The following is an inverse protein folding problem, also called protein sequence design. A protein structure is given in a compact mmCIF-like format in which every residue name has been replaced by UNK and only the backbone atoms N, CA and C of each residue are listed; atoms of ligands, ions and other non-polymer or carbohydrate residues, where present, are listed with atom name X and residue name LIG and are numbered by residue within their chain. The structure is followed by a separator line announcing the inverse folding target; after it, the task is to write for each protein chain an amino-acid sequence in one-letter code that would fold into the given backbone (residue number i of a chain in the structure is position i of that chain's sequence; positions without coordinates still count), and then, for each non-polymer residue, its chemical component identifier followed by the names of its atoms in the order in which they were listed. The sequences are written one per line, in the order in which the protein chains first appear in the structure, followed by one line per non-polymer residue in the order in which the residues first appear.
data_IF_716493703708
#
_entry.id   IF_716493703708
#
_cell.length_a   1.000
_cell.length_b   1.000
_cell.length_c   1.000
_cell.angle_alpha   90.00
_cell.angle_beta   90.00
_cell.angle_gamma   90.00
#
_symmetry.space_group_name_H-M   'P 1'
#
loop_
_entity.id
_entity.type
_entity.pdbx_description
1 polymer ?
#
# COMPACT_ATOMS: atom_id res chain seq x y z
N UNK A 1 -2.33 -4.45 -4.44
CA UNK A 1 -3.38 -3.34 -3.90
C UNK A 1 -4.95 -4.02 -3.87
N UNK A 2 -4.94 -4.16 -2.54
CA UNK A 2 -6.72 -4.64 -2.13
C UNK A 2 -7.84 -3.89 -3.03
N UNK A 3 -7.62 -2.71 -3.29
CA UNK A 3 -8.37 -1.47 -4.35
C UNK A 3 -8.61 -1.69 -5.46
N UNK A 4 -7.30 -2.22 -6.22
CA UNK A 4 -7.74 -2.25 -7.73
C UNK A 4 -8.28 -4.01 -7.91
N UNK A 5 -8.07 -4.36 -6.83
CA UNK A 5 -8.69 -5.81 -7.04
C UNK A 5 -10.09 -6.06 -6.68
N UNK A 6 -10.25 -5.51 -5.73
CA UNK A 6 -12.21 -5.15 -5.38
C UNK A 6 -12.90 -4.55 -7.03
N UNK A 7 -11.99 -3.56 -7.40
CA UNK A 7 -12.68 -2.69 -8.59
C UNK A 7 -12.37 -3.67 -10.18
N UNK A 8 -11.67 -5.00 -9.82
CA UNK A 8 -11.17 -5.60 -10.92
C UNK A 8 -10.82 -5.09 -12.44
N UNK A 9 -9.71 -3.93 -11.45
CA UNK A 9 -9.31 -3.27 -12.74
C UNK A 9 -8.20 -4.07 -13.40
N UNK A 10 -8.19 -3.96 -14.61
CA UNK A 10 -7.11 -4.17 -15.25
C UNK A 10 -6.69 -3.47 -16.46
N UNK A 11 -5.28 -3.63 -16.45
CA UNK A 11 -4.44 -2.80 -17.27
C UNK A 11 -4.55 -3.13 -18.30
N UNK A 12 -5.24 -2.48 -19.71
CA UNK A 12 -5.37 -2.28 -21.26
C UNK A 12 -4.07 -2.31 -21.74
N UNK A 13 -3.62 -1.15 -21.16
CA UNK A 13 -2.32 -0.24 -21.97
C UNK A 13 -1.51 -0.94 -21.89
N UNK A 14 -0.61 -1.48 -22.80
CA UNK A 14 0.69 -2.12 -22.70
C UNK A 14 1.94 -1.50 -22.52
N UNK A 15 2.47 -2.36 -21.48
CA UNK A 15 3.81 -1.67 -20.71
C UNK A 15 4.79 -1.50 -22.17
N UNK A 16 5.11 -0.23 -22.28
CA UNK A 16 6.21 0.46 -23.07
C UNK A 16 7.67 -0.43 -22.25
N UNK A 17 8.14 -0.97 -23.17
CA UNK A 17 9.99 -1.65 -23.09
C UNK A 17 10.90 -1.06 -23.96
N UNK A 18 12.14 -0.54 -23.16
CA UNK A 18 12.97 0.56 -23.32
C UNK A 18 14.29 -0.68 -22.79
N UNK A 19 15.23 -0.86 -23.64
CA UNK A 19 16.37 -1.47 -23.50
C UNK A 19 17.46 -0.23 -23.07
N UNK A 20 18.50 -0.89 -22.16
CA UNK A 20 19.10 -0.16 -21.37
C UNK A 20 20.47 0.74 -22.54
N UNK A 21 20.42 2.07 -22.93
CA UNK A 21 20.90 2.87 -24.37
C UNK A 21 19.99 3.13 -25.08
N UNK A 22 18.75 2.85 -25.29
CA UNK A 22 17.69 3.32 -25.88
C UNK A 22 17.32 4.48 -25.32
N UNK A 23 17.08 5.23 -26.86
CA UNK A 23 16.80 6.51 -26.62
C UNK A 23 15.14 6.76 -26.67
N UNK A 24 14.49 7.55 -25.28
CA UNK A 24 13.36 7.97 -24.81
C UNK A 24 12.41 8.81 -25.54
N UNK A 25 11.72 8.19 -26.66
CA UNK A 25 11.05 9.18 -27.21
C UNK A 25 10.01 9.35 -26.72
N UNK A 26 9.08 10.21 -27.61
CA UNK A 26 7.53 11.16 -27.28
C UNK A 26 6.64 10.44 -27.10
N UNK A 27 6.51 9.18 -27.80
CA UNK A 27 5.56 8.16 -28.10
C UNK A 27 5.47 7.13 -27.15
N UNK A 28 6.94 7.32 -26.58
CA UNK A 28 7.03 5.84 -25.62
C UNK A 28 7.17 6.53 -23.83
N UNK A 29 7.20 7.79 -24.06
CA UNK A 29 6.64 8.50 -22.85
C UNK A 29 5.18 8.60 -22.68
N UNK A 30 4.43 8.71 -23.76
CA UNK A 30 3.01 9.54 -23.86
C UNK A 30 2.52 7.88 -23.25
N UNK A 31 2.62 6.89 -23.92
CA UNK A 31 2.08 5.64 -23.72
C UNK A 31 2.43 5.30 -22.19
N UNK A 32 3.65 5.44 -21.99
CA UNK A 32 4.03 5.29 -20.42
C UNK A 32 2.96 6.42 -19.45
N UNK A 33 2.99 7.26 -19.36
CA UNK A 33 1.94 8.35 -19.17
C UNK A 33 0.55 8.57 -18.84
N UNK A 34 -0.10 7.81 -20.56
CA UNK A 34 -0.84 7.25 -20.32
C UNK A 34 -1.34 6.26 -19.40
N UNK A 35 -0.78 5.13 -19.55
CA UNK A 35 -0.66 4.05 -18.19
C UNK A 35 -0.73 4.18 -17.24
N UNK A 36 -0.04 4.96 -16.36
CA UNK A 36 0.20 5.20 -15.23
C UNK A 36 -0.92 6.36 -14.78
N UNK A 37 -1.73 7.15 -16.07
CA UNK A 37 -2.96 8.03 -15.42
C UNK A 37 -4.09 7.17 -15.29
N UNK A 38 -4.46 5.62 -15.87
CA UNK A 38 -4.83 4.67 -16.39
C UNK A 38 -4.89 3.92 -14.85
N UNK A 39 -3.88 3.40 -14.47
CA UNK A 39 -3.90 3.10 -12.93
C UNK A 39 -3.98 4.24 -12.12
N UNK A 40 -3.89 5.13 -11.53
CA UNK A 40 -4.03 6.14 -10.83
C UNK A 40 -5.82 6.50 -10.86
N UNK A 41 -6.40 7.04 -11.80
CA UNK A 41 -7.57 6.96 -12.08
C UNK A 41 -8.47 6.10 -11.40
N UNK A 42 -8.16 4.89 -11.80
CA UNK A 42 -8.91 3.18 -11.12
C UNK A 42 -8.63 3.69 -9.92
N UNK A 43 -7.74 4.37 -9.11
CA UNK A 43 -7.37 4.54 -7.48
C UNK A 43 -8.57 5.44 -6.46
N UNK A 44 -8.91 5.95 -7.62
CA UNK A 44 -9.87 7.01 -7.00
C UNK A 44 -11.36 6.68 -6.36
N UNK A 45 -11.48 6.87 -5.22
CA UNK A 45 -12.16 6.36 -4.48
C UNK A 45 -13.86 7.16 -5.08
N UNK A 46 -14.90 6.36 -5.11
CA UNK A 46 -16.24 6.70 -5.30
C UNK A 46 -16.41 8.46 -5.14
N UNK A 47 -16.17 9.07 -3.79
CA UNK A 47 -16.24 10.45 -3.49
C UNK A 47 -14.59 11.09 -4.11
N UNK A 48 -14.36 11.02 -4.84
CA UNK A 48 -13.13 11.56 -5.72
C UNK A 48 -12.00 11.70 -4.76
N UNK A 49 -12.01 11.11 -4.00
CA UNK A 49 -10.49 11.32 -2.82
C UNK A 49 -9.74 9.91 -3.53
N UNK A 50 -8.24 10.21 -3.47
CA UNK A 50 -7.57 8.51 -3.57
C UNK A 50 -7.07 8.64 -2.12
N UNK A 51 -7.44 6.91 -1.81
CA UNK A 51 -7.36 6.63 -0.59
C UNK A 51 -5.48 6.21 -0.29
N UNK A 52 -4.74 6.85 0.69
CA UNK A 52 -3.63 6.38 0.82
C UNK A 52 -2.97 5.29 2.06
N UNK A 53 -2.21 5.34 1.89
CA UNK A 53 -1.97 4.36 3.43
C UNK A 53 -0.96 5.21 3.71
N UNK A 54 -1.63 6.05 4.55
CA UNK A 54 -0.92 6.84 6.78
C UNK A 54 -0.50 5.60 7.08
N UNK A 55 0.66 5.20 6.61
CA UNK A 55 1.65 4.06 7.97
C UNK A 55 2.74 5.11 8.40
N UNK A 56 2.47 5.19 9.79
CA UNK A 56 3.60 6.29 10.33
C UNK A 56 4.28 5.29 11.31
N UNK A 57 5.34 5.61 12.49
CA UNK A 57 5.64 4.77 13.03
C UNK A 57 4.57 3.94 14.36
N UNK A 58 4.89 3.24 14.70
CA UNK A 58 4.01 2.35 15.39
C UNK A 58 3.79 2.43 16.90
N UNK A 59 4.11 3.91 17.03
CA UNK A 59 3.54 4.76 18.29
C UNK A 59 2.06 4.96 18.46
N UNK A 60 1.26 4.44 17.77
CA UNK A 60 -0.39 4.93 17.63
C UNK A 60 -0.83 3.78 18.07
N UNK A 61 -0.40 2.71 16.98
CA UNK A 61 -1.17 1.77 16.79
C UNK A 61 -0.95 0.05 18.12
N UNK A 62 -0.01 0.12 18.58
CA UNK A 62 0.37 -0.89 20.04
C UNK A 62 -0.65 -0.40 20.99
N UNK A 63 -0.42 1.17 21.27
CA UNK A 63 -1.69 1.41 22.77
C UNK A 63 -2.62 0.94 22.25
N UNK A 64 -3.45 1.14 21.46
CA UNK A 64 -4.45 1.17 20.59
C UNK A 64 -5.02 0.02 20.79
N UNK A 65 -4.22 -0.81 20.57
CA UNK A 65 -4.82 -2.77 20.78
C UNK A 65 -4.50 -3.01 21.97
N UNK A 66 -3.82 -2.49 22.81
CA UNK A 66 -4.03 -2.70 24.46
C UNK A 66 -5.04 -1.68 24.58
N UNK A 67 -5.34 -0.70 24.39
CA UNK A 67 -6.44 0.27 25.00
C UNK A 67 -7.96 -1.17 24.82
N UNK A 68 -7.99 -1.59 22.97
CA UNK A 68 -9.07 -2.38 23.24
C UNK A 68 -9.00 -3.65 23.73
N UNK A 69 -8.16 -4.11 23.81
CA UNK A 69 -7.82 -5.79 24.69
C UNK A 69 -8.35 -5.05 25.85
N UNK A 70 -8.27 -4.58 27.06
CA UNK A 70 -8.39 -4.09 28.14
C UNK A 70 -9.67 -4.01 28.45
N UNK A 71 -10.27 -2.93 27.31
CA UNK A 71 -11.90 -2.90 27.75
C UNK A 71 -12.61 -3.47 26.92
N UNK A 72 -11.86 -5.12 26.80
CA UNK A 72 -13.30 -6.19 26.04
C UNK A 72 -13.58 -5.69 24.50
N UNK A 73 -13.47 -4.60 24.24
CA UNK A 73 -13.91 -4.16 22.72
C UNK A 73 -13.21 -4.84 21.58
N UNK A 74 -11.49 -5.39 21.76
CA UNK A 74 -10.88 -5.92 20.65
C UNK A 74 -11.29 -6.59 19.65
N UNK A 75 -12.46 -7.50 19.67
CA UNK A 75 -13.04 -8.97 18.97
C UNK A 75 -14.29 -8.38 18.40
N UNK A 76 -14.84 -6.89 19.29
CA UNK A 76 -15.89 -6.41 18.47
C UNK A 76 -15.55 -5.43 17.65
N UNK A 77 -14.63 -4.66 17.69
CA UNK A 77 -14.23 -3.86 16.57
C UNK A 77 -13.53 -4.57 15.59
N UNK A 78 -12.64 -5.08 16.00
CA UNK A 78 -11.23 -6.14 15.06
C UNK A 78 -12.27 -7.54 14.45
N UNK A 79 -12.34 -8.05 13.28
CA UNK A 79 -13.09 -8.90 12.68
C UNK A 79 -11.67 -9.75 12.53
N UNK A 80 -11.92 -11.06 12.60
CA UNK A 80 -10.73 -11.86 12.70
C UNK A 80 -9.97 -11.90 11.28
N UNK A 81 -10.26 -11.56 10.22
CA UNK A 81 -9.07 -10.83 9.33
C UNK A 81 -8.58 -9.90 9.59
N UNK A 82 -9.13 -8.57 10.53
CA UNK A 82 -7.91 -7.45 10.90
C UNK A 82 -7.53 -8.22 12.10
N UNK A 83 -7.63 -8.57 12.59
CA UNK A 83 -6.57 -9.83 13.67
C UNK A 83 -4.91 -10.06 12.92
N UNK A 84 -5.29 -10.88 12.33
CA UNK A 84 -4.61 -11.39 11.25
C UNK A 84 -3.66 -10.68 10.76
N UNK A 85 -4.18 -9.43 9.90
CA UNK A 85 -3.11 -8.95 9.05
C UNK A 85 -2.84 -7.85 10.07
N UNK A 86 -3.55 -7.57 11.70
CA UNK A 86 -2.40 -6.99 12.34
C UNK A 86 -1.21 -7.27 12.95
N UNK A 87 -1.62 -8.94 13.24
CA UNK A 87 -0.45 -9.35 13.47
C UNK A 87 0.84 -9.53 12.51
N UNK A 88 0.00 -9.98 11.00
CA UNK A 88 1.12 -10.15 10.24
C UNK A 88 1.98 -8.85 10.01
N UNK A 89 1.24 -7.83 9.85
CA UNK A 89 2.24 -6.64 10.57
C UNK A 89 2.84 -6.00 11.39
N UNK A 90 2.42 -6.94 12.57
CA UNK A 90 3.53 -6.38 13.39
C UNK A 90 4.59 -7.32 13.33
N UNK A 91 4.74 -8.17 13.22
CA UNK A 91 5.38 -9.51 12.57
C UNK A 91 6.44 -9.35 11.71
N UNK A 92 5.98 -8.11 10.85
CA UNK A 92 6.42 -7.95 9.31
C UNK A 92 7.56 -6.87 9.91
N UNK A 93 7.17 -5.99 11.02
CA UNK A 93 7.85 -5.20 11.15
C UNK A 93 8.70 -5.02 12.77
N UNK A 94 8.53 -6.17 13.01
CA UNK A 94 9.74 -6.81 13.90
C UNK A 94 11.01 -7.28 14.05
N UNK A 95 10.85 -7.46 12.22
CA UNK A 95 12.14 -8.02 11.58
C UNK A 95 13.16 -6.31 11.20
N UNK A 96 12.47 -5.29 11.26
CA UNK A 96 13.83 -4.35 10.93
C UNK A 96 13.95 -3.73 12.29
N UNK A 97 14.55 -4.58 13.52
CA UNK A 97 15.17 -3.61 14.49
C UNK A 97 16.83 -4.18 14.46
N UNK A 98 17.20 -5.27 13.84
CA UNK A 98 18.82 -6.17 13.62
C UNK A 98 19.39 -5.30 12.91
N UNK A 99 20.07 -4.42 12.63
CA UNK A 99 21.43 -4.05 11.51
C UNK A 99 21.46 -2.64 10.46
N UNK A 100 22.37 -2.04 10.62
CA UNK A 100 22.85 -0.84 9.44
C UNK A 100 21.83 -0.22 9.18
N UNK A 101 21.75 1.36 9.50
CA UNK A 101 22.62 2.58 9.29
C UNK A 101 23.22 3.77 9.95
N UNK A 102 23.08 3.57 11.62
CA UNK A 102 23.64 4.29 12.46
C UNK A 102 24.65 3.84 13.01
N UNK A 103 25.91 3.10 12.78
CA UNK A 103 27.56 3.07 12.74
C UNK A 103 27.88 2.51 11.45
N UNK A 104 27.99 4.28 10.68
CA UNK A 104 29.69 4.44 9.63
C UNK A 104 29.95 6.47 10.10
#
# INVERSE_FOLDING_TARGET
MQFLREKKMQQTIPQPKIEDGEEVTYEVTTTAMRRSVHLFLALQSKHGHWPTENSGPMFCFPPSIMSLYITGHLNTIFSTEHRKEILHYIYYHQVININIYMLK
#
